data_IF_415733751685
#
_entry.id   IF_415733751685
#
_cell.length_a   1.000
_cell.length_b   1.000
_cell.length_c   1.000
_cell.angle_alpha   90.00
_cell.angle_beta   90.00
_cell.angle_gamma   90.00
#
_symmetry.space_group_name_H-M   'P 1'
#
loop_
_entity.id
_entity.type
_entity.pdbx_description
1 polymer ?
#
# COMPACT_ATOMS: atom_id res chain seq x y z
N UNK A 1 25.80 11.38 -52.15
CA UNK A 1 26.43 10.72 -50.39
C UNK A 1 24.70 10.27 -50.25
N UNK A 2 24.36 9.20 -50.22
CA UNK A 2 23.01 8.84 -50.20
C UNK A 2 22.90 8.02 -48.48
N UNK A 3 22.02 8.54 -48.11
CA UNK A 3 21.74 8.13 -46.51
C UNK A 3 20.97 7.19 -46.59
N UNK A 4 21.67 6.13 -45.96
CA UNK A 4 20.85 4.19 -45.56
C UNK A 4 19.52 4.65 -44.27
N UNK A 5 18.22 4.74 -45.01
CA UNK A 5 17.57 4.20 -43.72
C UNK A 5 17.58 3.01 -43.28
N UNK A 6 17.71 2.71 -41.57
CA UNK A 6 17.64 1.84 -41.46
C UNK A 6 16.36 1.31 -41.15
N UNK A 7 15.60 0.27 -41.74
CA UNK A 7 14.57 -0.17 -41.05
C UNK A 7 14.59 -0.85 -39.89
N UNK A 8 13.41 -0.70 -39.09
CA UNK A 8 13.18 -1.06 -37.68
C UNK A 8 12.75 -2.40 -38.10
N UNK A 9 12.85 -3.86 -37.70
CA UNK A 9 12.85 -5.00 -37.33
C UNK A 9 11.60 -4.73 -36.68
N UNK A 10 10.30 -5.14 -37.48
CA UNK A 10 8.72 -5.59 -36.14
C UNK A 10 9.46 -7.08 -35.24
N UNK A 11 9.42 -6.93 -34.40
CA UNK A 11 9.17 -8.51 -33.53
C UNK A 11 7.41 -9.12 -33.57
N UNK A 12 7.40 -10.15 -33.46
CA UNK A 12 6.34 -10.88 -33.83
C UNK A 12 5.93 -11.04 -32.29
N UNK A 13 4.01 -11.01 -32.25
CA UNK A 13 3.88 -11.00 -30.77
C UNK A 13 4.02 -12.38 -29.88
N UNK A 14 4.23 -11.78 -28.48
CA UNK A 14 4.53 -12.90 -27.85
C UNK A 14 3.13 -13.39 -27.19
N UNK A 15 3.19 -14.94 -27.18
CA UNK A 15 2.08 -15.92 -26.97
C UNK A 15 1.89 -15.30 -25.74
N UNK A 16 0.22 -15.26 -25.25
CA UNK A 16 0.18 -15.57 -23.94
C UNK A 16 0.03 -16.74 -23.45
N UNK A 17 0.31 -17.31 -22.24
CA UNK A 17 0.26 -18.82 -21.75
C UNK A 17 -1.30 -18.08 -21.02
N UNK A 18 -2.14 -18.64 -21.47
CA UNK A 18 -3.79 -19.32 -20.46
C UNK A 18 -3.57 -19.95 -19.44
N UNK A 19 -4.12 -19.54 -18.07
CA UNK A 19 -4.58 -20.17 -17.21
C UNK A 19 -4.74 -19.13 -15.85
N UNK A 20 -5.74 -18.68 -15.70
CA UNK A 20 -5.95 -18.33 -14.80
C UNK A 20 -7.71 -17.65 -14.98
N UNK A 21 -8.47 -18.03 -14.54
CA UNK A 21 -9.63 -17.50 -14.87
C UNK A 21 -9.94 -16.69 -14.26
N UNK A 22 -10.33 -15.16 -14.93
CA UNK A 22 -10.45 -13.83 -14.25
C UNK A 22 -11.53 -13.78 -13.46
N UNK A 23 -11.47 -13.28 -12.29
CA UNK A 23 -12.80 -13.14 -11.65
C UNK A 23 -13.67 -12.28 -12.00
N UNK A 24 -14.99 -12.71 -12.31
CA UNK A 24 -16.17 -11.91 -12.38
C UNK A 24 -16.24 -10.87 -12.14
N UNK A 25 -16.17 -10.59 -10.79
CA UNK A 25 -15.89 -9.28 -10.32
C UNK A 25 -15.01 -8.60 -10.21
N UNK A 26 -13.71 -8.53 -10.66
CA UNK A 26 -12.78 -7.68 -11.73
C UNK A 26 -13.19 -7.45 -12.78
N UNK A 27 -14.05 -8.06 -13.35
CA UNK A 27 -14.48 -7.17 -14.81
C UNK A 27 -15.97 -6.20 -14.41
N UNK A 28 -16.00 -5.75 -13.76
CA UNK A 28 -16.52 -4.55 -12.94
C UNK A 28 -16.31 -3.52 -12.74
N UNK A 29 -14.59 -3.60 -11.69
CA UNK A 29 -13.94 -2.48 -11.52
C UNK A 29 -12.68 -1.89 -11.75
N UNK A 30 -13.07 -1.83 -13.53
CA UNK A 30 -12.01 -1.34 -14.56
C UNK A 30 -10.27 -1.80 -13.97
N UNK A 31 -9.42 -0.96 -14.30
CA UNK A 31 -7.88 -1.65 -14.23
C UNK A 31 -7.39 -0.83 -13.22
N UNK A 32 -7.31 -1.94 -12.20
CA UNK A 32 -5.98 -1.88 -10.96
C UNK A 32 -5.39 -0.95 -10.89
N UNK A 33 -4.86 0.07 -10.40
CA UNK A 33 -3.67 0.59 -9.72
C UNK A 33 -2.40 -0.25 -9.77
N UNK A 34 -2.71 -1.21 -8.75
CA UNK A 34 -1.63 -2.19 -8.96
C UNK A 34 -2.04 -3.16 -8.96
N UNK A 35 -1.24 -4.56 -9.59
CA UNK A 35 -1.32 -5.92 -9.71
C UNK A 35 -0.20 -6.67 -9.55
N UNK A 36 -0.16 -7.00 -8.11
CA UNK A 36 1.11 -8.03 -8.00
C UNK A 36 0.11 -9.31 -8.57
N UNK A 37 1.44 -10.21 -9.32
CA UNK A 37 1.01 -11.49 -9.97
C UNK A 37 2.17 -12.37 -9.38
N UNK A 38 1.66 -13.16 -9.11
CA UNK A 38 2.67 -14.57 -8.74
C UNK A 38 3.79 -13.88 -7.87
N UNK A 39 3.76 -13.52 -6.99
CA UNK A 39 5.27 -12.85 -6.34
C UNK A 39 5.69 -14.21 -5.31
N UNK A 40 6.72 -14.17 -5.70
CA UNK A 40 7.96 -15.08 -4.57
C UNK A 40 8.80 -14.27 -4.50
N UNK A 41 9.74 -14.85 -2.97
CA UNK A 41 10.80 -14.39 -1.95
C UNK A 41 11.27 -15.13 -1.33
N UNK A 42 12.50 -15.13 -1.25
CA UNK A 42 12.99 -16.77 -0.42
C UNK A 42 14.18 -16.28 0.17
N UNK A 43 14.33 -16.36 1.59
CA UNK A 43 15.71 -15.55 2.42
C UNK A 43 16.45 -17.46 2.66
N UNK A 44 17.24 -17.58 2.99
CA UNK A 44 18.03 -18.74 3.43
C UNK A 44 17.58 -19.93 3.37
N UNK A 45 16.76 -19.89 2.14
CA UNK A 45 15.85 -21.26 1.65
C UNK A 45 14.87 -21.23 2.02
N UNK A 46 14.09 -20.08 3.33
CA UNK A 46 12.98 -19.94 3.45
C UNK A 46 12.07 -19.05 2.46
N UNK A 47 11.10 -19.71 2.34
CA UNK A 47 10.26 -18.90 1.47
C UNK A 47 9.45 -17.94 1.61
N UNK A 48 9.73 -16.69 2.16
CA UNK A 48 8.46 -15.80 2.88
C UNK A 48 7.65 -15.11 2.47
N UNK A 49 7.38 -15.16 0.86
CA UNK A 49 6.14 -15.40 -0.04
C UNK A 49 6.44 -16.57 -1.19
N UNK A 50 5.46 -16.68 -1.20
CA UNK A 50 5.03 -18.15 -2.43
C UNK A 50 3.95 -17.71 -3.41
N UNK A 51 4.18 -17.62 -4.56
CA UNK A 51 3.04 -17.63 -5.93
C UNK A 51 1.88 -16.76 -4.83
N UNK A 52 2.30 -15.38 -4.37
CA UNK A 52 1.27 -14.35 -3.87
C UNK A 52 0.40 -13.73 -4.95
N UNK A 53 -0.55 -13.87 -4.66
CA UNK A 53 -1.48 -12.55 -6.10
C UNK A 53 -2.18 -11.29 -5.11
N UNK A 54 -2.24 -10.18 -5.71
CA UNK A 54 -3.03 -9.26 -4.57
C UNK A 54 -2.97 -8.18 -5.50
N UNK A 55 -4.61 -7.61 -5.70
CA UNK A 55 -4.78 -6.53 -7.04
C UNK A 55 -5.36 -5.01 -5.60
N UNK A 56 -5.24 -4.15 -6.32
CA UNK A 56 -5.58 -2.98 -5.51
C UNK A 56 -6.36 -1.86 -6.30
N UNK A 57 -7.45 -1.61 -6.47
CA UNK A 57 -7.90 -0.20 -7.22
C UNK A 57 -8.39 1.27 -6.80
N UNK A 58 -8.55 1.85 -7.66
CA UNK A 58 -8.68 3.15 -7.51
C UNK A 58 -10.07 3.66 -6.26
N UNK A 59 -9.64 4.17 -5.14
CA UNK A 59 -10.42 4.40 -3.41
C UNK A 59 -11.20 3.14 -3.10
N UNK A 60 -10.01 1.94 -3.38
CA UNK A 60 -10.05 0.74 -2.54
C UNK A 60 -9.08 0.69 -1.42
N UNK A 61 -9.55 0.08 -0.09
CA UNK A 61 -9.09 0.23 0.65
C UNK A 61 -9.26 -1.57 1.11
N UNK A 62 -7.71 -2.51 0.99
CA UNK A 62 -7.45 -3.65 0.99
C UNK A 62 -6.85 -4.07 2.24
N UNK A 63 -7.51 -4.87 3.21
CA UNK A 63 -7.10 -5.30 4.07
C UNK A 63 -5.79 -6.44 3.67
N UNK A 64 -4.64 -6.55 4.34
CA UNK A 64 -3.83 -7.62 3.96
C UNK A 64 -3.71 -7.83 5.55
N UNK A 65 -4.65 -9.41 5.87
CA UNK A 65 -4.44 -9.89 7.65
C UNK A 65 -3.54 -11.30 7.22
N UNK A 66 -3.36 -11.77 8.26
CA UNK A 66 -2.80 -13.07 8.64
C UNK A 66 -1.85 -12.76 10.01
N UNK A 67 -1.31 -14.14 10.61
CA UNK A 67 -0.70 -13.95 11.91
C UNK A 67 0.66 -13.71 11.19
N UNK A 68 1.73 -13.20 12.41
CA UNK A 68 2.92 -12.83 12.49
C UNK A 68 3.73 -14.34 11.75
N UNK A 69 4.90 -13.48 10.51
CA UNK A 69 5.38 -14.23 9.82
C UNK A 69 4.36 -14.93 8.49
N UNK A 70 3.40 -14.45 8.77
CA UNK A 70 2.60 -14.78 7.35
C UNK A 70 3.12 -14.21 5.99
N UNK A 71 3.71 -13.85 5.65
CA UNK A 71 4.57 -12.86 4.97
C UNK A 71 4.14 -11.71 4.60
N UNK A 72 2.77 -10.88 5.45
CA UNK A 72 2.57 -9.89 4.79
C UNK A 72 3.39 -8.40 4.43
N UNK A 73 4.18 -8.11 5.56
CA UNK A 73 5.15 -7.38 5.58
C UNK A 73 6.07 -7.33 4.69
N UNK A 74 6.78 -9.00 4.00
CA UNK A 74 7.32 -9.07 3.09
C UNK A 74 6.64 -8.89 1.82
N UNK A 75 5.62 -9.52 1.19
CA UNK A 75 4.96 -8.50 0.09
C UNK A 75 4.91 -7.50 -0.31
N UNK A 76 4.40 -6.55 0.85
CA UNK A 76 4.49 -5.11 1.14
C UNK A 76 5.83 -4.61 0.71
N UNK A 77 6.77 -4.43 1.30
CA UNK A 77 8.22 -4.58 1.61
C UNK A 77 8.56 -4.76 -0.46
N UNK A 78 8.15 -5.63 -0.70
CA UNK A 78 8.44 -6.28 -2.53
C UNK A 78 7.98 -4.65 -2.81
N UNK A 79 6.61 -4.49 -2.92
CA UNK A 79 5.98 -3.22 -3.24
C UNK A 79 6.50 -2.07 -3.63
N UNK A 80 6.69 -1.51 -2.16
CA UNK A 80 7.33 -0.57 -1.82
C UNK A 80 9.28 -0.65 -2.54
N UNK A 81 9.65 -1.71 -3.55
CA UNK A 81 11.01 -1.66 -3.71
C UNK A 81 12.33 -1.97 -2.37
N UNK A 82 11.79 -2.34 -1.18
CA UNK A 82 12.39 -2.14 -0.28
C UNK A 82 13.47 -3.56 -0.15
N UNK A 83 12.36 -4.63 -1.03
CA UNK A 83 12.96 -6.27 -0.97
C UNK A 83 12.80 -6.82 -2.58
N UNK A 84 13.78 -6.73 -3.28
CA UNK A 84 13.77 -7.49 -4.44
C UNK A 84 12.82 -8.77 -4.59
N UNK A 85 11.94 -9.01 -5.73
CA UNK A 85 11.59 -10.46 -5.72
C UNK A 85 12.15 -11.43 -6.64
N UNK A 86 11.80 -12.61 -6.40
CA UNK A 86 13.05 -13.89 -6.98
C UNK A 86 12.00 -13.97 -8.35
N UNK A 87 10.97 -13.72 -7.97
CA UNK A 87 9.57 -14.22 -9.23
C UNK A 87 8.30 -12.98 -8.59
N UNK A 88 7.52 -13.59 -10.08
CA UNK A 88 6.60 -12.82 -10.48
C UNK A 88 6.29 -11.36 -10.99
N UNK A 89 5.47 -10.51 -11.19
CA UNK A 89 5.07 -9.36 -11.86
C UNK A 89 4.62 -8.35 -11.34
N UNK A 90 4.89 -6.81 -11.59
CA UNK A 90 3.72 -6.22 -11.03
C UNK A 90 3.63 -5.17 -11.75
N UNK A 91 2.03 -4.79 -11.83
CA UNK A 91 1.83 -3.91 -12.54
C UNK A 91 1.22 -2.78 -12.13
N UNK A 92 1.47 -1.26 -12.69
CA UNK A 92 0.56 -0.44 -12.07
C UNK A 92 0.05 0.31 -13.41
N UNK A 93 -1.13 0.74 -13.01
CA UNK A 93 -2.32 1.23 -14.04
C UNK A 93 -2.50 -0.09 -15.66
N UNK A 94 -1.95 -0.88 -14.91
CA UNK A 94 -2.13 -1.77 -16.29
C UNK A 94 -0.86 -2.44 -17.08
N UNK A 95 -0.18 -1.19 -16.61
CA UNK A 95 1.45 -1.24 -17.71
C UNK A 95 2.41 -2.27 -16.37
N UNK A 96 3.39 -3.26 -16.96
CA UNK A 96 4.51 -3.62 -16.14
C UNK A 96 5.42 -3.01 -15.77
N UNK A 97 5.62 -2.82 -14.38
CA UNK A 97 6.26 -1.92 -13.51
C UNK A 97 7.49 -2.75 -13.06
N UNK A 98 8.64 -1.92 -13.34
CA UNK A 98 10.13 -2.52 -12.95
C UNK A 98 10.25 -1.93 -11.35
N UNK A 99 10.41 -2.45 -10.01
CA UNK A 99 10.46 -1.80 -8.87
C UNK A 99 11.23 -2.68 -8.75
N UNK A 100 12.29 -2.04 -8.38
CA UNK A 100 14.04 -3.17 -7.51
C UNK A 100 14.68 -1.88 -6.30
N UNK A 101 13.77 -0.45 -6.15
CA UNK A 101 14.40 0.14 -4.84
C UNK A 101 13.09 1.01 -4.46
N UNK A 102 13.12 1.75 -3.78
CA UNK A 102 12.13 2.38 -3.17
C UNK A 102 12.03 4.04 -3.45
N UNK A 103 12.78 4.61 -4.92
CA UNK A 103 12.83 6.05 -5.95
C UNK A 103 12.31 4.96 -6.64
N UNK A 104 12.11 3.78 -7.06
CA UNK A 104 10.75 3.90 -8.36
C UNK A 104 9.56 3.41 -8.18
N UNK A 105 9.33 2.79 -6.65
CA UNK A 105 8.25 2.92 -6.48
C UNK A 105 7.28 4.03 -6.17
N UNK A 106 8.14 5.38 -5.87
CA UNK A 106 7.60 6.71 -5.13
C UNK A 106 7.17 7.28 -7.24
N UNK A 107 8.07 6.94 -8.01
CA UNK A 107 8.03 7.18 -8.92
C UNK A 107 6.06 6.57 -10.15
N UNK A 108 5.83 5.58 -9.81
CA UNK A 108 4.39 4.54 -9.86
C UNK A 108 3.56 5.70 -8.98
N UNK A 109 4.08 6.57 -7.85
CA UNK A 109 2.57 7.23 -7.15
C UNK A 109 2.66 5.94 -5.58
N UNK A 110 3.87 4.83 -5.63
CA UNK A 110 3.52 4.09 -4.56
C UNK A 110 4.51 4.40 -2.83
N UNK A 111 3.63 4.77 -1.99
CA UNK A 111 4.11 5.51 -0.83
C UNK A 111 3.93 4.69 0.43
N UNK A 112 4.61 4.65 1.14
CA UNK A 112 4.78 3.50 2.44
C UNK A 112 4.93 4.40 3.80
N UNK A 113 3.37 3.67 4.56
CA UNK A 113 3.76 4.54 5.88
C UNK A 113 3.81 3.25 6.40
N UNK A 114 4.82 3.39 7.61
CA UNK A 114 5.51 2.46 8.33
C UNK A 114 4.99 2.36 9.68
N UNK A 115 5.17 1.76 10.50
CA UNK A 115 4.64 1.57 12.26
C UNK A 115 5.32 2.52 12.33
N UNK A 116 6.68 2.74 12.07
CA UNK A 116 7.95 4.40 13.43
C UNK A 116 7.47 5.25 12.34
N UNK A 117 6.70 5.49 11.39
CA UNK A 117 6.19 6.99 10.95
C UNK A 117 7.43 7.47 9.93
N UNK A 118 8.94 7.26 10.25
CA UNK A 118 9.88 7.28 9.49
C UNK A 118 9.65 9.38 9.91
N UNK A 119 9.65 9.82 11.07
CA UNK A 119 9.41 10.87 11.12
C UNK A 119 10.72 11.51 11.89
N UNK A 120 11.09 12.62 11.65
CA UNK A 120 12.39 13.50 12.16
C UNK A 120 11.86 13.76 13.55
N UNK A 121 12.02 13.20 14.52
CA UNK A 121 11.36 13.89 16.07
C UNK A 121 11.83 14.89 16.31
N UNK A 122 12.82 15.49 16.51
CA UNK A 122 13.65 17.08 16.86
C UNK A 122 12.91 18.52 15.70
N UNK A 123 12.35 17.93 14.75
CA UNK A 123 11.97 18.76 13.56
C UNK A 123 10.37 19.44 13.57
N UNK A 124 9.91 20.07 12.91
CA UNK A 124 8.88 20.21 12.95
C UNK A 124 7.87 19.10 11.90
N UNK A 125 6.32 19.97 11.77
CA UNK A 125 5.92 19.33 11.14
C UNK A 125 6.21 19.47 9.61
N UNK A 126 6.21 20.88 9.65
CA UNK A 126 6.46 21.30 7.94
C UNK A 126 7.75 20.97 7.69
N UNK A 127 9.21 20.57 8.17
CA UNK A 127 10.40 20.56 7.64
C UNK A 127 10.11 18.62 7.47
N UNK A 128 9.50 17.83 8.54
CA UNK A 128 9.34 16.50 8.07
C UNK A 128 8.54 16.34 6.63
N UNK A 129 7.55 16.89 5.88
CA UNK A 129 6.72 16.97 5.06
C UNK A 129 7.87 17.05 4.08
N UNK A 130 8.77 17.84 4.24
CA UNK A 130 9.94 18.03 2.67
C UNK A 130 11.07 17.45 2.97
N UNK A 131 11.15 16.33 4.14
CA UNK A 131 12.65 15.94 4.44
C UNK A 131 13.20 15.47 3.04
N UNK A 132 14.20 15.49 2.79
CA UNK A 132 15.03 15.00 1.55
C UNK A 132 14.58 15.74 0.48
N UNK A 133 13.37 16.60 0.32
CA UNK A 133 13.16 17.13 -0.87
C UNK A 133 12.66 18.59 -0.58
N UNK A 134 13.23 19.07 0.35
CA UNK A 134 13.44 20.76 0.38
C UNK A 134 13.25 22.14 -0.41
N UNK A 135 12.37 22.55 -0.22
CA UNK A 135 12.17 24.17 -1.36
C UNK A 135 13.63 24.60 -0.71
N UNK A 136 13.83 24.96 -1.68
CA UNK A 136 15.33 26.01 -2.16
C UNK A 136 14.88 27.19 -2.63
N UNK A 137 15.50 28.73 -2.14
CA UNK A 137 15.41 30.13 -2.39
C UNK A 137 16.17 30.07 -3.86
N UNK A 138 15.87 31.33 -4.62
CA UNK A 138 16.96 31.63 -5.67
C UNK A 138 18.17 31.49 -5.60
N UNK A 139 18.54 31.52 -3.93
CA UNK A 139 20.19 31.55 -3.19
C UNK A 139 20.48 30.31 -3.10
N UNK A 140 19.25 29.40 -2.48
CA UNK A 140 19.88 28.16 -2.55
C UNK A 140 19.99 27.92 -0.88
N UNK A 141 18.99 28.83 -0.04
CA UNK A 141 18.80 28.60 1.04
C UNK A 141 17.81 28.02 1.21
N UNK A 142 17.24 27.42 2.17
CA UNK A 142 16.05 26.66 2.42
C UNK A 142 15.33 28.01 2.82
N UNK A 143 13.70 27.36 2.34
CA UNK A 143 12.55 28.47 2.19
C UNK A 143 11.50 27.45 2.43
N UNK A 144 11.86 28.27 4.10
CA UNK A 144 11.43 27.66 5.39
C UNK A 144 9.38 28.35 5.22
N UNK A 145 9.36 29.37 4.56
CA UNK A 145 8.28 30.07 4.24
C UNK A 145 7.35 29.63 3.45
N UNK A 146 7.82 28.90 2.14
CA UNK A 146 7.00 28.37 1.38
C UNK A 146 6.52 26.79 1.91
N UNK A 147 7.39 26.19 2.24
CA UNK A 147 7.55 24.84 2.76
C UNK A 147 6.38 24.88 4.11
N UNK A 148 5.99 25.73 5.04
CA UNK A 148 5.28 26.05 5.95
C UNK A 148 4.15 26.06 5.06
N UNK A 149 3.89 27.08 4.13
CA UNK A 149 2.95 27.96 3.67
C UNK A 149 2.31 26.51 2.94
N UNK A 150 2.65 25.74 2.22
CA UNK A 150 2.27 24.15 1.19
C UNK A 150 1.86 23.46 2.12
N UNK A 151 3.13 23.32 3.47
CA UNK A 151 2.27 22.17 4.65
C UNK A 151 0.77 22.42 4.93
N UNK A 152 0.81 23.89 5.13
CA UNK A 152 -0.65 24.68 5.76
C UNK A 152 -1.77 23.91 4.83
N UNK A 153 -1.44 24.06 3.64
CA UNK A 153 -2.42 23.60 2.93
C UNK A 153 -2.67 22.34 3.13
N UNK A 154 -2.02 21.08 3.19
CA UNK A 154 -2.10 19.88 2.34
C UNK A 154 -2.80 19.77 4.17
N UNK A 155 -2.11 20.19 5.04
CA UNK A 155 -2.57 19.34 6.89
C UNK A 155 -3.95 20.21 7.22
N UNK A 156 -4.54 21.28 6.28
CA UNK A 156 -6.14 22.07 6.13
C UNK A 156 -6.34 20.75 5.77
N UNK A 157 -6.10 20.50 4.52
CA UNK A 157 -7.24 19.63 3.64
C UNK A 157 -7.55 17.87 4.59
N UNK A 158 -6.62 17.12 5.24
CA UNK A 158 -6.26 16.27 5.76
C UNK A 158 -6.62 16.35 7.07
N UNK A 159 -6.37 17.68 8.41
CA UNK A 159 -6.47 17.66 9.28
C UNK A 159 -6.82 18.95 9.80
N UNK A 160 -7.92 19.89 9.70
CA UNK A 160 -8.35 21.45 9.69
C UNK A 160 -8.00 21.38 11.12
N UNK A 161 -7.89 20.58 11.77
CA UNK A 161 -8.01 21.28 13.37
C UNK A 161 -6.44 21.30 13.72
N UNK A 162 -5.41 20.70 12.71
CA UNK A 162 -3.57 21.30 12.94
C UNK A 162 -3.35 22.39 13.43
N UNK A 163 -2.49 22.60 14.31
CA UNK A 163 -1.80 23.85 14.36
C UNK A 163 -1.07 24.03 15.17
N UNK A 164 0.16 23.12 15.63
CA UNK A 164 1.23 22.87 15.59
C UNK A 164 2.23 22.58 14.86
N UNK A 165 2.38 23.47 13.74
CA UNK A 165 3.19 23.43 12.84
C UNK A 165 4.30 23.79 12.49
N UNK A 166 4.88 24.63 14.25
CA UNK A 166 6.35 24.88 14.05
C UNK A 166 6.80 24.17 15.19
N UNK A 167 6.24 23.12 16.43
CA UNK A 167 6.55 22.13 17.24
C UNK A 167 7.24 21.11 16.83
N UNK A 168 8.31 20.54 17.61
CA UNK A 168 8.83 19.52 16.80
C UNK A 168 7.81 18.11 16.95
N UNK A 169 7.99 17.36 16.36
CA UNK A 169 7.19 16.10 15.72
C UNK A 169 6.79 15.55 17.34
N UNK A 170 8.09 14.85 18.26
CA UNK A 170 8.40 14.58 19.60
C UNK A 170 6.93 15.09 20.20
N UNK A 171 6.66 16.41 20.32
CA UNK A 171 5.33 17.03 21.13
C UNK A 171 3.99 16.52 20.73
N UNK A 172 3.93 15.87 19.43
CA UNK A 172 2.78 16.12 18.92
C UNK A 172 1.95 14.31 19.50
N UNK A 173 1.17 14.32 19.75
CA UNK A 173 0.08 13.20 19.85
C UNK A 173 0.30 12.13 18.38
N UNK A 174 -0.04 10.86 19.05
CA UNK A 174 -0.16 9.58 17.81
C UNK A 174 -0.54 10.13 16.86
N UNK A 175 -2.04 10.62 16.72
CA UNK A 175 -2.59 10.77 15.37
C UNK A 175 -2.31 11.84 14.71
N UNK A 176 -1.40 13.03 15.33
CA UNK A 176 -1.33 14.10 15.09
C UNK A 176 -0.06 13.88 13.92
N UNK A 177 1.02 12.68 14.80
CA UNK A 177 2.48 12.04 14.07
C UNK A 177 1.60 11.57 12.68
N UNK A 178 0.68 10.69 13.23
CA UNK A 178 0.26 10.18 11.57
C UNK A 178 -0.68 10.87 10.56
N UNK A 179 -0.92 11.28 10.91
CA UNK A 179 -1.66 12.72 9.76
C UNK A 179 -0.35 13.18 9.14
N UNK A 180 0.96 13.70 9.52
CA UNK A 180 2.22 14.68 9.92
C UNK A 180 2.83 13.49 8.35
N UNK A 181 2.76 12.29 8.81
CA UNK A 181 3.54 11.26 7.79
C UNK A 181 2.14 10.72 6.58
N UNK A 182 1.28 11.04 6.51
CA UNK A 182 -0.38 10.69 5.54
C UNK A 182 -0.15 12.15 4.62
N UNK A 183 0.11 13.45 5.32
CA UNK A 183 0.24 14.55 4.76
C UNK A 183 1.59 14.67 3.72
N UNK A 184 2.93 13.72 4.17
CA UNK A 184 4.30 14.05 3.63
C UNK A 184 3.52 13.08 2.08
N UNK A 185 2.75 12.09 2.10
CA UNK A 185 2.61 10.88 1.38
C UNK A 185 2.23 11.77 0.16
N UNK A 186 1.01 12.35 0.94
CA UNK A 186 0.14 13.07 -0.06
C UNK A 186 0.29 14.06 -0.71
N UNK A 187 1.48 14.34 -0.14
CA UNK A 187 1.95 16.33 -0.74
C UNK A 187 2.68 15.63 -2.22
N UNK A 188 3.59 14.57 -2.36
CA UNK A 188 4.30 14.04 -3.23
C UNK A 188 3.50 13.26 -4.33
N UNK A 189 1.72 13.30 -4.13
CA UNK A 189 1.45 12.72 -5.46
C UNK A 189 1.34 11.13 -5.25
N UNK A 190 0.94 11.26 -4.26
CA UNK A 190 0.78 8.93 -4.03
C UNK A 190 -0.87 8.81 -4.42
N UNK A 191 -0.64 7.62 -4.97
CA UNK A 191 -1.85 7.13 -5.81
C UNK A 191 -2.56 6.01 -5.04
N UNK A 192 -1.29 5.27 -4.86
CA UNK A 192 -1.10 4.18 -3.65
C UNK A 192 -0.20 4.25 -2.40
N UNK A 193 -1.13 3.99 -1.20
CA UNK A 193 -0.76 4.08 0.02
C UNK A 193 -0.49 2.31 1.25
N UNK A 194 0.76 2.48 0.93
CA UNK A 194 1.11 1.21 1.80
C UNK A 194 0.64 1.88 3.52
N UNK A 195 0.10 1.47 4.67
CA UNK A 195 -0.15 1.48 5.57
C UNK A 195 -0.29 0.23 6.66
N UNK A 196 1.23 0.50 7.54
CA UNK A 196 1.58 -1.04 8.06
C UNK A 196 1.40 -0.22 9.63
N UNK A 197 0.20 -1.14 10.25
CA UNK A 197 -0.01 -1.07 11.50
C UNK A 197 -0.61 0.19 11.68
N UNK A 198 -1.40 1.51 11.17
CA UNK A 198 -1.60 2.59 10.94
C UNK A 198 -2.09 2.89 12.66
N UNK A 199 -2.77 1.98 13.08
CA UNK A 199 -4.11 2.47 14.58
C UNK A 199 -2.99 2.04 15.66
N UNK A 200 -1.94 1.26 15.62
CA UNK A 200 -0.97 0.60 16.85
C UNK A 200 -0.38 1.35 17.24
N UNK A 201 -0.80 1.17 18.93
CA UNK A 201 -0.16 1.88 19.92
C UNK A 201 -1.06 3.60 19.83
N UNK A 202 -2.46 3.45 19.04
CA UNK A 202 -2.96 4.96 19.28
C UNK A 202 -4.41 4.55 20.44
N UNK A 203 -4.26 5.48 20.74
CA UNK A 203 -5.83 5.86 21.82
C UNK A 203 -6.94 5.42 20.83
N UNK A 204 -8.22 5.32 21.10
CA UNK A 204 -9.09 5.22 20.52
C UNK A 204 -9.86 6.15 19.79
N UNK A 205 -9.88 8.07 20.41
CA UNK A 205 -9.90 8.86 19.57
C UNK A 205 -8.97 9.11 18.67
N UNK A 206 -8.00 8.48 18.65
CA UNK A 206 -6.50 9.14 17.25
C UNK A 206 -7.03 7.97 16.89
N UNK A 207 -7.63 6.70 16.82
CA UNK A 207 -7.62 5.64 16.38
C UNK A 207 -8.86 6.26 14.71
N UNK A 208 -10.30 6.45 15.66
CA UNK A 208 -10.98 7.45 14.98
C UNK A 208 -10.38 8.28 13.77
N UNK A 209 -10.00 9.47 14.28
CA UNK A 209 -8.98 10.38 13.39
C UNK A 209 -8.40 9.75 12.37
N UNK A 210 -7.56 8.64 12.67
CA UNK A 210 -6.97 7.98 11.53
C UNK A 210 -8.09 7.59 10.59
N UNK A 211 -9.26 6.78 10.93
CA UNK A 211 -9.79 5.66 10.06
C UNK A 211 -10.47 6.99 9.39
N UNK A 212 -11.46 8.28 9.96
CA UNK A 212 -11.78 9.37 8.86
C UNK A 212 -10.98 9.84 7.55
N UNK A 213 -9.27 10.07 8.36
CA UNK A 213 -8.32 10.59 7.43
C UNK A 213 -8.61 9.32 6.08
N UNK A 214 -8.69 8.03 6.78
CA UNK A 214 -8.00 6.68 5.55
C UNK A 214 -10.05 6.69 4.21
N UNK A 215 -10.75 7.26 5.16
CA UNK A 215 -11.76 7.29 4.56
C UNK A 215 -12.03 8.35 3.80
N UNK A 216 -11.61 9.49 3.86
CA UNK A 216 -10.98 10.71 3.21
C UNK A 216 -10.22 10.26 2.19
N UNK A 217 -9.05 9.69 2.11
CA UNK A 217 -8.38 9.44 1.17
C UNK A 217 -8.63 7.95 -0.06
N UNK A 218 -9.62 7.52 0.56
CA UNK A 218 -10.53 6.29 -0.44
C UNK A 218 -11.24 6.95 -1.18
N UNK A 219 -12.22 8.20 -0.64
CA UNK A 219 -12.97 9.17 -1.22
C UNK A 219 -12.46 10.03 -2.57
N UNK A 220 -10.59 10.38 -2.26
CA UNK A 220 -10.02 10.95 -3.38
C UNK A 220 -9.48 10.29 -4.78
N UNK A 221 -9.98 9.22 -4.33
CA UNK A 221 -9.51 7.75 -5.80
C UNK A 221 -8.38 7.11 -4.87
N UNK A 222 -7.51 7.63 -3.70
CA UNK A 222 -6.34 6.99 -3.44
C UNK A 222 -6.51 5.17 -3.22
N UNK A 223 -5.78 4.59 -3.57
CA UNK A 223 -5.91 3.13 -3.58
C UNK A 223 -4.92 2.98 -1.86
N UNK A 224 -5.36 2.17 -1.06
CA UNK A 224 -4.81 1.60 0.29
C UNK A 224 -4.41 0.24 0.69
N UNK A 225 -3.19 -0.14 0.53
CA UNK A 225 -3.02 -1.51 1.52
C UNK A 225 -3.24 -0.89 2.69
N UNK A 226 -3.83 -1.84 3.56
CA UNK A 226 -4.14 -1.21 5.03
C UNK A 226 -3.15 -3.00 5.93
N UNK A 227 -2.54 -3.11 6.37
CA UNK A 227 -1.88 -3.81 7.05
C UNK A 227 -2.30 -4.06 8.85
N UNK A 228 -2.95 -4.50 8.84
CA UNK A 228 -2.97 -4.62 10.49
C UNK A 228 -3.64 -6.33 11.16
N UNK A 229 -3.24 -6.66 12.58
CA UNK A 229 -3.97 -7.86 12.85
C UNK A 229 -4.82 -7.34 13.94
N UNK A 230 -5.33 -6.27 14.20
CA UNK A 230 -6.74 -6.59 14.45
C UNK A 230 -7.66 -6.25 13.41
N UNK A 231 -8.43 -7.30 13.34
CA UNK A 231 -9.38 -7.55 12.79
C UNK A 231 -10.53 -6.64 12.52
N UNK A 232 -11.07 -6.05 13.69
CA UNK A 232 -12.01 -4.87 13.87
C UNK A 232 -11.81 -3.73 13.16
N UNK A 233 -10.61 -3.28 13.44
CA UNK A 233 -10.14 -2.13 12.58
C UNK A 233 -10.29 -2.25 10.97
N UNK A 234 -9.48 -3.31 10.48
CA UNK A 234 -9.51 -3.64 9.44
C UNK A 234 -11.21 -3.75 8.50
N UNK A 235 -12.34 -4.50 9.52
CA UNK A 235 -13.76 -4.30 8.78
C UNK A 235 -14.34 -3.22 8.61
N UNK A 236 -13.75 -2.33 9.59
CA UNK A 236 -14.39 -0.95 9.90
C UNK A 236 -13.83 0.28 8.58
N UNK A 237 -12.78 -0.03 7.89
CA UNK A 237 -11.66 0.35 7.00
C UNK A 237 -11.70 0.03 5.79
N UNK A 238 -11.92 -0.89 5.52
CA UNK A 238 -11.57 -2.16 4.48
C UNK A 238 -12.43 -2.35 3.31
N UNK A 239 -12.45 -2.02 2.49
CA UNK A 239 -13.47 -2.81 1.57
C UNK A 239 -13.61 -4.35 1.15
N UNK A 240 -12.09 -4.75 1.23
CA UNK A 240 -11.83 -5.83 0.72
C UNK A 240 -10.68 -6.80 2.21
N UNK A 241 -10.22 -7.62 2.23
CA UNK A 241 -9.45 -8.75 2.76
C UNK A 241 -8.83 -9.52 1.94
N UNK A 242 -7.71 -9.72 2.19
CA UNK A 242 -6.91 -10.55 1.42
C UNK A 242 -5.81 -11.43 2.38
N UNK A 243 -6.39 -12.53 2.88
CA UNK A 243 -5.51 -13.25 4.03
C UNK A 243 -4.66 -13.94 3.59
N UNK A 244 -3.26 -13.93 4.21
CA UNK A 244 -2.24 -14.50 4.09
C UNK A 244 -1.91 -15.19 5.01
N UNK A 245 -1.37 -17.00 5.18
CA UNK A 245 -0.73 -18.31 5.99
C UNK A 245 0.69 -18.59 5.00
N UNK A 246 1.06 -18.51 5.79
CA UNK A 246 2.82 -18.97 5.20
C UNK A 246 3.40 -18.67 3.97
N UNK A 247 3.12 -17.54 4.06
CA UNK A 247 3.72 -17.10 2.24
C UNK A 247 2.31 -17.45 1.52
N UNK A 248 1.44 -17.40 1.31
CA UNK A 248 0.64 -17.39 0.20
C UNK A 248 -0.82 -16.78 0.30
N UNK A 249 -1.31 -16.63 -0.47
CA UNK A 249 -2.81 -15.98 -0.49
C UNK A 249 -3.65 -17.39 -0.34
N UNK A 250 -4.36 -17.06 1.35
CA UNK A 250 -5.27 -18.03 1.69
C UNK A 250 -6.87 -17.90 0.62
N UNK A 251 -7.31 -16.37 0.83
CA UNK A 251 -8.16 -15.83 -0.32
C UNK A 251 -7.95 -14.59 -0.17
N UNK A 252 -8.98 -14.21 -0.79
CA UNK A 252 -9.94 -12.72 -0.73
C UNK A 252 -11.40 -12.53 -1.02
N UNK A 253 -11.58 -11.77 -0.23
CA UNK A 253 -12.63 -11.40 -0.04
C UNK A 253 -13.33 -9.88 -0.09
N UNK A 254 -14.78 -9.59 -0.13
CA UNK A 254 -15.50 -8.67 0.35
C UNK A 254 -15.59 -8.51 1.82
N UNK A 255 -15.38 -7.24 2.72
CA UNK A 255 -15.52 -7.35 4.12
C UNK A 255 -17.24 -7.76 4.11
N UNK A 256 -17.86 -7.34 3.45
CA UNK A 256 -19.65 -7.80 3.00
C UNK A 256 -19.98 -9.05 2.83
N UNK A 257 -18.85 -10.27 2.46
CA UNK A 257 -19.53 -11.67 2.07
C UNK A 257 -19.07 -12.20 2.75
N UNK A 258 -18.28 -11.72 3.84
CA UNK A 258 -17.73 -12.68 4.72
C UNK A 258 -17.76 -11.92 6.32
N UNK A 259 -17.72 -13.02 7.24
CA UNK A 259 -17.61 -13.10 8.90
C UNK A 259 -16.43 -12.38 9.05
N UNK A 260 -16.43 -11.94 10.20
CA UNK A 260 -14.99 -11.88 10.78
C UNK A 260 -14.75 -13.25 11.40
N UNK A 261 -15.05 -14.25 11.86
CA UNK A 261 -15.04 -15.36 12.24
C UNK A 261 -14.38 -16.35 10.98
N UNK A 262 -15.09 -16.18 9.89
CA UNK A 262 -14.57 -16.56 8.68
C UNK A 262 -13.13 -16.27 8.14
N UNK A 263 -13.13 -14.71 8.11
CA UNK A 263 -11.49 -14.57 8.49
C UNK A 263 -10.42 -14.85 9.29
N UNK A 264 -11.10 -14.89 10.79
CA UNK A 264 -10.57 -15.91 12.10
C UNK A 264 -9.63 -17.08 11.34
N UNK A 265 -11.12 -17.90 10.37
CA UNK A 265 -10.70 -18.92 10.55
C UNK A 265 -9.65 -19.63 8.77
N UNK A 266 -9.64 -18.41 8.12
CA UNK A 266 -8.72 -18.21 6.97
C UNK A 266 -7.33 -18.21 7.65
N UNK A 267 -7.32 -17.57 8.50
CA UNK A 267 -5.71 -17.05 9.40
C UNK A 267 -5.25 -18.15 9.77
N UNK A 268 -6.14 -18.92 10.89
CA UNK A 268 -5.79 -20.06 11.90
C UNK A 268 -5.97 -21.32 10.76
N UNK A 269 -6.99 -21.66 10.24
CA UNK A 269 -6.90 -23.11 9.56
C UNK A 269 -6.29 -22.40 8.15
N UNK A 270 -6.65 -22.17 6.82
CA UNK A 270 -6.35 -21.84 5.88
C UNK A 270 -7.26 -22.08 5.07
N UNK A 271 -8.29 -22.29 5.76
CA UNK A 271 -9.89 -22.43 4.96
C UNK A 271 -10.57 -21.01 4.21
N UNK A 272 -10.71 -21.88 2.78
CA UNK A 272 -11.57 -20.15 2.48
C UNK A 272 -12.92 -20.59 2.40
N UNK A 273 -13.69 -19.68 3.01
CA UNK A 273 -15.27 -19.26 3.39
C UNK A 273 -15.93 -19.35 2.15
N UNK A 274 -17.07 -19.87 1.41
CA UNK A 274 -17.72 -19.98 0.28
C UNK A 274 -18.29 -18.02 0.01
N UNK A 275 -17.91 -17.58 0.33
CA UNK A 275 -17.88 -15.72 0.46
C UNK A 275 -16.67 -15.31 -0.41
N UNK A 276 -15.46 -16.11 -0.36
CA UNK A 276 -14.16 -15.56 -0.59
C UNK A 276 -13.97 -16.39 -1.66
N UNK A 277 -12.64 -15.77 -2.79
CA UNK A 277 -12.11 -16.13 -3.59
C UNK A 277 -10.83 -16.87 -3.08
N UNK A 278 -10.44 -18.02 -3.46
CA UNK A 278 -9.63 -19.06 -2.90
C UNK A 278 -8.48 -19.01 -3.59
N UNK A 279 -7.25 -18.53 -3.02
CA UNK A 279 -5.69 -18.06 -3.16
C UNK A 279 -5.22 -19.74 -3.72
N UNK A 280 -3.78 -19.35 -4.04
CA UNK A 280 -2.89 -20.44 -3.61
C UNK A 280 -2.73 -21.11 -2.32
N UNK A 281 -2.87 -20.65 -1.30
CA UNK A 281 -2.94 -20.91 0.09
C UNK A 281 -3.80 -21.77 0.69
N UNK A 282 -5.17 -21.83 0.19
CA UNK A 282 -6.10 -22.13 0.80
C UNK A 282 -6.26 -23.97 0.93
N UNK A 283 -6.17 -24.26 2.21
CA UNK A 283 -6.92 -25.71 2.24
C UNK A 283 -7.91 -25.67 1.40
N UNK A 284 -8.17 -27.00 0.59
CA UNK A 284 -9.26 -27.30 -0.14
C UNK A 284 -9.44 -28.59 0.49
N UNK A 285 -10.78 -28.28 0.92
CA UNK A 285 -11.28 -30.20 1.61
C UNK A 285 -11.34 -31.05 0.80
N UNK A 286 -10.63 -32.19 1.26
CA UNK A 286 -10.84 -33.09 0.31
C UNK A 286 -12.05 -33.76 -0.56
N UNK A 287 -12.48 -33.88 -1.55
CA UNK A 287 -13.94 -34.18 -1.89
C UNK A 287 -13.86 -35.68 -1.42
#
# INVERSE_FOLDING_TARGET
MAAKKSAAKKLPPAKSPANGSPNPAAELRGTPLVEMRDMSIAFGGIKAVDHASVDLYPGEVVGLLGHNGAGKSTLIKILSGAYSRDAGEIFVNGEKAEINNPRDAKRYGIETIYQTLALADNVDAAANLYLGRELRSKFGTLDDIAMESEARKVMGRLNPNFRRFKDPVKALSGGQRQSVAIARAIHFNARILIMDEPTAALGPQETAQVGELIKQLKAEGIGIFLISHDIHDVFDLADRVSVMKNGRVVGTASVTDVTKDEVLGMIILGKCPPGAVPGPGAIRDAA
#
